data_IF_066751597813
#
_entry.id   IF_066751597813
#
_cell.length_a   1.000
_cell.length_b   1.000
_cell.length_c   1.000
_cell.angle_alpha   90.00
_cell.angle_beta   90.00
_cell.angle_gamma   90.00
#
_symmetry.space_group_name_H-M   'P 1'
#
loop_
_entity.id
_entity.type
_entity.pdbx_description
1 polymer ?
#
# COMPACT_ATOMS: atom_id res chain seq x y z
N UNK A 1 46.04 -1.92 17.66
CA UNK A 1 47.71 -2.58 17.48
C UNK A 1 48.33 -3.08 17.28
N UNK A 2 48.31 -4.55 17.36
CA UNK A 2 48.72 -5.58 17.34
C UNK A 2 48.91 -6.38 15.95
N UNK A 3 48.37 -6.45 15.14
CA UNK A 3 49.03 -6.57 13.88
C UNK A 3 49.89 -6.34 12.94
N UNK A 4 50.28 -4.90 13.05
CA UNK A 4 51.42 -4.36 12.87
C UNK A 4 52.47 -4.60 13.22
N UNK A 5 52.59 -4.80 14.23
CA UNK A 5 54.28 -5.60 15.25
C UNK A 5 54.49 -6.80 14.93
N UNK A 6 53.29 -7.90 14.22
CA UNK A 6 53.36 -8.78 13.56
C UNK A 6 53.80 -8.92 12.25
N UNK A 7 53.75 -8.08 11.22
CA UNK A 7 53.95 -7.85 9.88
C UNK A 7 55.96 -7.16 9.84
N UNK A 8 55.57 -6.31 10.86
CA UNK A 8 57.28 -5.55 10.84
C UNK A 8 58.09 -6.88 11.01
N UNK A 9 57.88 -7.43 12.34
CA UNK A 9 58.78 -8.76 12.78
C UNK A 9 59.33 -9.71 11.48
N UNK A 10 58.25 -10.21 10.91
CA UNK A 10 57.76 -10.81 9.28
C UNK A 10 58.77 -10.60 8.49
N UNK A 11 58.95 -9.07 7.85
CA UNK A 11 59.79 -8.05 7.21
C UNK A 11 60.80 -8.59 7.07
N UNK A 12 61.76 -8.67 8.72
CA UNK A 12 63.19 -8.20 8.85
C UNK A 12 63.44 -9.89 9.26
N UNK A 13 63.06 -10.75 8.66
CA UNK A 13 63.09 -12.43 8.89
C UNK A 13 63.26 -12.10 7.49
N UNK A 14 62.89 -11.65 6.21
CA UNK A 14 62.79 -12.66 4.89
C UNK A 14 64.11 -11.44 4.28
N UNK A 15 65.10 -10.88 4.78
CA UNK A 15 65.86 -9.94 4.30
C UNK A 15 67.38 -11.36 4.77
N UNK A 16 67.47 -11.89 5.31
CA UNK A 16 68.70 -12.47 5.72
C UNK A 16 69.00 -14.04 5.11
N UNK A 17 68.19 -14.10 3.97
CA UNK A 17 68.50 -15.68 3.18
C UNK A 17 68.52 -15.23 1.72
N UNK A 18 69.55 -14.59 0.90
CA UNK A 18 69.86 -14.57 -0.25
C UNK A 18 71.24 -13.33 -0.32
N UNK A 19 72.67 -13.59 0.15
CA UNK A 19 73.67 -13.85 -0.05
C UNK A 19 74.85 -14.88 0.15
N UNK A 20 74.27 -15.61 -0.93
CA UNK A 20 75.84 -16.63 -1.67
C UNK A 20 75.37 -17.22 -2.39
N UNK A 21 74.88 -16.30 -3.77
CA UNK A 21 74.72 -16.97 -5.27
C UNK A 21 76.04 -16.50 -5.79
N UNK A 22 76.97 -17.69 -5.69
CA UNK A 22 78.01 -17.12 -6.64
C UNK A 22 77.50 -18.12 -8.05
N UNK A 23 77.68 -17.27 -9.13
CA UNK A 23 77.19 -17.80 -10.41
C UNK A 23 77.96 -19.34 -10.85
N UNK A 24 77.14 -19.97 -11.49
CA UNK A 24 77.25 -21.20 -11.63
C UNK A 24 77.28 -20.58 -13.39
N UNK A 25 78.98 -20.90 -13.91
CA UNK A 25 79.29 -20.43 -15.22
C UNK A 25 79.67 -21.99 -15.43
N UNK A 26 78.97 -22.18 -16.52
CA UNK A 26 79.65 -23.72 -17.17
C UNK A 26 81.07 -22.99 -17.54
N UNK A 27 81.94 -24.07 -17.25
CA UNK A 27 83.17 -24.32 -17.59
C UNK A 27 84.00 -25.96 -17.36
N UNK A 28 84.23 -26.62 -18.05
CA UNK A 28 84.27 -27.92 -18.29
C UNK A 28 85.69 -27.94 -17.85
N UNK A 29 86.05 -28.36 -16.41
CA UNK A 29 87.69 -28.92 -15.96
C UNK A 29 87.31 -29.48 -15.08
N UNK A 30 88.10 -31.20 -15.16
CA UNK A 30 88.39 -32.29 -14.44
C UNK A 30 88.73 -31.60 -13.18
N UNK A 31 88.23 -31.63 -11.80
CA UNK A 31 89.00 -31.29 -10.66
C UNK A 31 87.81 -32.39 -9.98
N UNK A 32 88.36 -33.36 -9.15
CA UNK A 32 87.69 -34.39 -8.37
C UNK A 32 87.38 -33.39 -7.00
N UNK A 33 86.18 -33.23 -6.96
CA UNK A 33 85.49 -32.52 -6.15
C UNK A 33 85.13 -33.67 -5.08
N UNK A 34 86.10 -34.09 -4.39
CA UNK A 34 85.90 -34.43 -2.85
C UNK A 34 84.89 -33.99 -2.11
N UNK A 35 83.97 -35.02 -2.36
CA UNK A 35 82.24 -34.30 -1.11
C UNK A 35 83.26 -34.52 0.23
N UNK A 36 83.61 -33.31 0.64
CA UNK A 36 84.10 -32.73 2.60
C UNK A 36 83.02 -33.04 2.27
N UNK A 37 82.48 -34.04 3.40
CA UNK A 37 81.37 -33.90 4.55
C UNK A 37 81.49 -32.60 5.26
N UNK A 38 80.83 -32.05 5.05
CA UNK A 38 80.54 -31.00 6.06
C UNK A 38 79.74 -31.31 6.87
N UNK A 39 80.62 -32.16 7.91
CA UNK A 39 80.58 -32.68 9.07
C UNK A 39 80.08 -31.22 10.02
N UNK A 40 78.63 -31.16 10.07
CA UNK A 40 78.26 -29.89 10.86
C UNK A 40 78.44 -29.94 12.84
N UNK A 41 79.25 -29.01 12.90
CA UNK A 41 79.98 -29.23 13.91
C UNK A 41 78.75 -29.68 14.99
N UNK A 42 79.20 -30.18 16.23
CA UNK A 42 78.61 -30.89 17.37
C UNK A 42 77.12 -29.95 18.01
N UNK A 43 78.42 -28.33 18.22
CA UNK A 43 77.71 -27.27 18.36
C UNK A 43 76.38 -26.63 17.67
N UNK A 44 76.46 -26.60 16.18
CA UNK A 44 75.62 -26.06 14.92
C UNK A 44 74.66 -26.93 14.75
N UNK A 45 74.67 -28.53 15.10
CA UNK A 45 73.66 -29.18 15.35
C UNK A 45 72.83 -29.44 16.73
N UNK A 46 73.45 -28.89 18.00
CA UNK A 46 73.03 -28.74 19.13
C UNK A 46 71.78 -27.63 18.70
N UNK A 47 72.39 -26.47 18.46
CA UNK A 47 71.85 -24.85 18.51
C UNK A 47 70.65 -25.62 17.17
N UNK A 48 70.62 -26.18 16.38
CA UNK A 48 69.41 -26.40 15.31
C UNK A 48 68.88 -27.10 15.95
N UNK A 49 69.05 -28.50 17.17
CA UNK A 49 68.29 -28.81 17.83
C UNK A 49 67.31 -28.52 18.70
N UNK A 50 67.94 -27.24 19.65
CA UNK A 50 67.26 -26.33 20.24
C UNK A 50 66.28 -25.42 19.76
N UNK A 51 66.83 -24.61 18.57
CA UNK A 51 65.60 -23.81 17.50
C UNK A 51 64.61 -24.75 17.77
N UNK A 52 64.69 -25.86 16.58
CA UNK A 52 63.83 -26.83 16.09
C UNK A 52 62.57 -26.97 17.57
N UNK A 53 63.35 -27.03 18.94
CA UNK A 53 62.32 -27.94 20.00
C UNK A 53 61.88 -26.42 20.21
N UNK A 54 62.47 -25.17 20.38
CA UNK A 54 61.63 -23.98 20.81
C UNK A 54 60.96 -23.81 19.70
N UNK A 55 60.79 -23.76 18.31
CA UNK A 55 60.09 -23.31 17.34
C UNK A 55 58.39 -24.61 17.53
N UNK A 56 58.77 -25.81 18.20
CA UNK A 56 58.07 -27.00 18.04
C UNK A 56 57.25 -26.38 18.94
N UNK A 57 57.73 -26.11 20.65
CA UNK A 57 56.74 -25.80 21.55
C UNK A 57 56.22 -24.55 21.08
N UNK A 58 56.50 -23.58 20.65
CA UNK A 58 55.81 -22.53 19.92
C UNK A 58 54.98 -22.44 19.57
N UNK A 59 54.72 -23.27 18.34
CA UNK A 59 53.51 -24.03 17.40
C UNK A 59 52.68 -24.65 18.01
N UNK A 60 52.94 -25.07 19.04
CA UNK A 60 52.15 -26.04 19.83
C UNK A 60 51.29 -25.35 20.59
N UNK A 61 51.49 -24.33 21.24
CA UNK A 61 51.36 -23.17 22.24
C UNK A 61 50.42 -22.33 21.26
N UNK A 62 50.12 -22.14 19.90
CA UNK A 62 49.88 -21.45 19.44
C UNK A 62 48.39 -22.03 18.51
N UNK A 63 48.47 -23.42 18.40
CA UNK A 63 47.63 -24.53 18.64
C UNK A 63 46.44 -24.32 19.45
N UNK A 64 47.13 -24.69 20.55
CA UNK A 64 45.98 -24.40 21.94
C UNK A 64 45.38 -23.42 22.09
N UNK A 65 46.20 -21.89 21.57
CA UNK A 65 45.46 -21.14 21.82
C UNK A 65 44.17 -20.89 20.71
N UNK A 66 44.58 -21.10 19.21
CA UNK A 66 43.68 -20.88 18.23
C UNK A 66 42.36 -22.04 18.58
N UNK A 67 42.87 -23.04 18.97
CA UNK A 67 41.80 -23.86 20.03
C UNK A 67 40.74 -23.28 20.36
N UNK A 68 41.65 -22.98 21.84
CA UNK A 68 40.92 -22.24 22.73
C UNK A 68 39.80 -21.12 21.97
N UNK A 69 40.26 -20.05 21.33
CA UNK A 69 39.70 -19.22 20.49
C UNK A 69 38.68 -19.59 19.69
N UNK A 70 38.54 -20.83 18.92
CA UNK A 70 37.54 -21.59 18.01
C UNK A 70 36.60 -21.90 19.33
N UNK A 71 37.17 -22.50 20.52
CA UNK A 71 35.77 -23.05 21.58
C UNK A 71 34.73 -21.78 21.40
N UNK A 72 35.73 -20.81 22.39
CA UNK A 72 35.10 -19.38 22.68
C UNK A 72 34.18 -18.67 21.64
N UNK A 73 34.11 -18.69 20.52
CA UNK A 73 34.12 -18.24 19.17
C UNK A 73 32.75 -19.07 18.90
N UNK A 74 32.61 -20.10 19.22
CA UNK A 74 31.80 -21.30 19.01
C UNK A 74 30.57 -21.33 19.76
N UNK A 75 30.97 -20.75 21.06
CA UNK A 75 30.15 -20.75 22.22
C UNK A 75 29.02 -19.20 21.92
N UNK A 76 30.08 -18.41 21.56
CA UNK A 76 29.10 -16.69 21.36
C UNK A 76 28.50 -17.02 20.18
N UNK A 77 28.50 -17.92 19.28
CA UNK A 77 27.99 -17.76 17.99
C UNK A 77 26.58 -18.55 18.54
N UNK A 78 26.57 -19.68 19.32
CA UNK A 78 25.50 -20.39 19.80
C UNK A 78 24.94 -19.78 20.46
N UNK A 79 25.20 -18.99 21.71
CA UNK A 79 24.83 -17.97 22.46
C UNK A 79 24.41 -16.84 21.64
N UNK A 80 24.46 -16.33 20.71
CA UNK A 80 23.90 -15.09 19.81
C UNK A 80 22.53 -16.13 19.53
N UNK A 81 22.62 -16.94 18.62
CA UNK A 81 21.88 -17.68 17.81
C UNK A 81 20.72 -18.17 19.02
N UNK A 82 20.86 -18.54 19.77
CA UNK A 82 19.65 -18.60 20.90
C UNK A 82 19.14 -17.49 21.14
N UNK A 83 19.76 -16.73 21.42
CA UNK A 83 19.62 -15.07 21.88
C UNK A 83 18.27 -14.54 21.12
N UNK A 84 19.04 -14.59 19.43
CA UNK A 84 18.13 -14.37 18.41
C UNK A 84 17.34 -15.28 18.34
N UNK A 85 17.26 -16.52 18.75
CA UNK A 85 15.43 -17.24 18.42
C UNK A 85 15.29 -16.88 19.53
N UNK A 86 15.21 -16.46 20.74
CA UNK A 86 14.46 -16.20 21.38
C UNK A 86 13.58 -14.91 21.09
N UNK A 87 14.44 -14.22 21.02
CA UNK A 87 13.82 -12.74 21.01
C UNK A 87 13.07 -12.82 20.02
N UNK A 88 12.62 -13.18 18.84
CA UNK A 88 11.97 -14.02 17.22
C UNK A 88 11.05 -14.84 17.81
N UNK A 89 10.93 -15.20 19.16
CA UNK A 89 10.04 -15.93 19.70
C UNK A 89 8.84 -15.57 20.25
N UNK A 90 9.52 -14.70 20.79
CA UNK A 90 8.57 -13.62 21.81
C UNK A 90 8.02 -12.63 21.34
N UNK A 91 8.75 -12.13 20.08
CA UNK A 91 7.97 -11.29 19.00
C UNK A 91 6.76 -11.78 18.40
N UNK A 92 6.89 -13.25 18.29
CA UNK A 92 5.60 -13.63 17.36
C UNK A 92 4.58 -14.45 18.95
N UNK A 93 4.80 -14.63 20.18
CA UNK A 93 4.14 -14.82 21.03
C UNK A 93 2.96 -13.42 21.35
N UNK A 94 4.10 -12.69 21.22
CA UNK A 94 3.14 -11.02 21.28
C UNK A 94 2.61 -10.61 19.96
N UNK A 95 2.38 -11.39 19.02
CA UNK A 95 1.43 -10.84 17.98
C UNK A 95 0.98 -12.42 17.17
N UNK A 96 0.38 -13.23 18.23
CA UNK A 96 0.73 -14.70 17.26
C UNK A 96 1.30 -15.37 16.81
N UNK A 97 1.70 -15.19 15.22
CA UNK A 97 2.21 -16.29 14.69
C UNK A 97 2.68 -15.49 13.43
N UNK A 98 4.33 -16.13 12.83
CA UNK A 98 4.77 -15.49 11.91
C UNK A 98 3.69 -16.48 10.31
N UNK A 99 2.36 -17.13 10.15
CA UNK A 99 2.25 -16.95 9.24
C UNK A 99 0.59 -16.69 9.59
N UNK A 100 0.16 -16.09 10.51
CA UNK A 100 -0.68 -15.15 10.80
C UNK A 100 -0.28 -14.13 9.84
N UNK A 101 0.92 -13.29 10.30
CA UNK A 101 1.38 -12.25 10.38
C UNK A 101 2.08 -11.92 8.75
N UNK A 102 2.13 -12.74 7.89
CA UNK A 102 2.06 -12.74 6.74
C UNK A 102 0.78 -12.47 6.00
N UNK A 103 -0.34 -13.48 6.25
CA UNK A 103 -1.23 -13.20 5.90
C UNK A 103 -1.80 -11.93 6.11
N UNK A 104 -1.57 -11.18 7.51
CA UNK A 104 -2.45 -9.88 7.79
C UNK A 104 -1.95 -8.92 6.64
N UNK A 105 -0.19 -9.02 6.44
CA UNK A 105 0.23 -8.28 5.54
C UNK A 105 0.04 -8.17 4.00
N UNK A 106 -0.33 -9.58 3.79
CA UNK A 106 -0.91 -9.58 2.33
C UNK A 106 -2.53 -9.02 2.08
N UNK A 107 -3.16 -9.02 2.93
CA UNK A 107 -4.30 -8.52 2.69
C UNK A 107 -4.49 -7.02 3.07
N UNK A 108 -3.18 -6.49 3.88
CA UNK A 108 -3.20 -5.20 4.25
C UNK A 108 -2.36 -4.67 3.10
N UNK A 109 -1.73 -4.76 2.26
CA UNK A 109 -1.30 -4.99 0.92
C UNK A 109 -2.15 -4.36 -0.04
N UNK A 110 -2.91 -5.79 0.03
CA UNK A 110 -4.50 -5.53 -1.07
C UNK A 110 -5.41 -4.30 -1.25
N UNK A 111 -5.41 -3.82 0.41
CA UNK A 111 -6.28 -3.35 1.08
C UNK A 111 -5.85 -1.92 0.18
N UNK A 112 -4.30 -1.89 0.25
CA UNK A 112 -3.81 -0.71 0.84
C UNK A 112 -4.16 0.06 -0.98
N UNK A 113 -3.42 -1.24 -2.00
CA UNK A 113 -3.92 -1.03 -3.39
C UNK A 113 -5.51 -0.19 -3.83
N UNK A 114 -6.53 -1.08 -2.86
CA UNK A 114 -8.16 -0.39 -3.37
C UNK A 114 -8.18 0.83 -2.79
N UNK A 115 -7.65 1.16 -1.72
CA UNK A 115 -7.62 2.17 -1.12
C UNK A 115 -7.16 3.46 -1.93
N UNK A 116 -5.13 2.99 -2.69
CA UNK A 116 -5.03 4.07 -3.54
C UNK A 116 -5.57 3.82 -4.73
N UNK A 117 -6.52 3.21 -5.31
CA UNK A 117 -7.63 3.05 -6.41
C UNK A 117 -8.51 3.73 -6.59
N UNK A 118 -9.19 3.82 -5.00
CA UNK A 118 -10.42 4.15 -4.79
C UNK A 118 -10.93 5.75 -5.58
N UNK A 119 -12.15 5.61 -6.40
CA UNK A 119 -12.73 6.56 -7.12
C UNK A 119 -13.66 7.90 -6.71
N UNK A 120 -14.42 6.76 -5.46
CA UNK A 120 -15.58 7.93 -4.98
C UNK A 120 -16.21 6.99 -3.79
N UNK A 121 -17.50 7.77 -3.26
CA UNK A 121 -17.99 7.16 -2.09
C UNK A 121 -18.61 5.84 -2.27
N UNK A 122 -19.06 4.86 -3.51
CA UNK A 122 -19.28 3.47 -3.92
C UNK A 122 -17.87 2.80 -3.27
N UNK A 123 -16.82 3.26 -4.04
CA UNK A 123 -15.39 2.34 -3.64
C UNK A 123 -15.58 2.41 -2.08
N UNK A 124 -15.40 3.72 -1.53
CA UNK A 124 -15.02 3.81 -0.24
C UNK A 124 -15.90 2.51 0.58
N UNK A 125 -17.39 2.60 0.59
CA UNK A 125 -18.10 1.79 0.86
C UNK A 125 -17.69 0.26 0.81
N UNK A 126 -17.57 -0.12 -0.48
CA UNK A 126 -16.91 -1.20 -1.08
C UNK A 126 -15.67 -1.68 0.31
N UNK A 127 -14.61 -0.51 0.09
CA UNK A 127 -13.38 -0.78 0.96
C UNK A 127 -13.72 -1.03 2.57
N UNK A 128 -14.51 -0.24 2.94
CA UNK A 128 -14.77 -0.27 4.54
C UNK A 128 -15.46 -1.74 4.85
N UNK A 129 -16.43 -2.36 4.09
CA UNK A 129 -16.88 -3.81 4.31
C UNK A 129 -15.50 -4.60 4.15
N UNK A 130 -14.89 -4.55 2.88
CA UNK A 130 -14.23 -5.98 2.84
C UNK A 130 -13.34 -6.05 3.14
N UNK A 131 -12.16 -4.60 3.67
CA UNK A 131 -11.42 -4.70 3.80
C UNK A 131 -10.86 -4.39 5.23
N UNK A 132 -12.28 -3.09 5.62
CA UNK A 132 -11.14 -2.75 6.71
C UNK A 132 -11.67 -3.80 7.97
N UNK A 133 -12.82 -4.23 8.08
CA UNK A 133 -13.47 -4.95 9.53
C UNK A 133 -12.34 -6.28 9.80
N UNK A 134 -11.80 -6.68 9.01
CA UNK A 134 -10.67 -7.52 9.42
C UNK A 134 -9.75 -6.87 9.57
N UNK A 135 -8.83 -5.79 8.87
CA UNK A 135 -7.72 -5.38 9.88
C UNK A 135 -8.13 -4.41 10.78
N UNK A 136 -8.76 -4.40 11.65
CA UNK A 136 -9.54 -3.78 12.67
C UNK A 136 -9.11 -5.05 14.00
N UNK A 137 -10.35 -5.62 13.53
CA UNK A 137 -10.27 -6.77 14.48
C UNK A 137 -9.45 -7.41 14.30
N UNK A 138 -8.95 -8.45 13.38
CA UNK A 138 -8.56 -9.36 13.69
C UNK A 138 -6.59 -8.66 14.04
N UNK A 139 -6.71 -7.77 13.36
CA UNK A 139 -5.31 -6.38 13.72
C UNK A 139 -5.20 -6.01 15.54
N UNK A 140 -6.19 -5.92 15.62
CA UNK A 140 -6.46 -5.47 17.46
C UNK A 140 -6.07 -6.69 17.97
N UNK A 141 -7.07 -8.09 17.84
CA UNK A 141 -6.86 -9.22 18.83
C UNK A 141 -5.53 -9.86 18.29
N UNK A 142 -4.76 -9.86 16.91
CA UNK A 142 -3.29 -10.42 17.34
C UNK A 142 -2.68 -9.53 17.29
N UNK A 143 -2.78 -8.05 18.08
CA UNK A 143 -1.80 -6.92 18.26
C UNK A 143 -0.89 -6.24 16.95
N UNK A 144 -1.19 -6.96 15.64
CA UNK A 144 -0.30 -6.53 14.61
C UNK A 144 -0.64 -5.27 13.68
N UNK A 145 -1.81 -4.54 14.45
CA UNK A 145 -2.44 -3.54 13.77
C UNK A 145 -1.20 -1.97 14.11
N UNK A 146 -0.77 -2.52 15.43
CA UNK A 146 -0.09 -1.94 16.02
C UNK A 146 1.42 -1.52 15.92
N UNK A 147 2.36 -3.05 14.90
CA UNK A 147 3.41 -3.05 14.66
C UNK A 147 3.69 -1.27 13.70
N UNK A 148 5.14 -0.89 13.91
CA UNK A 148 5.33 0.23 13.63
C UNK A 148 5.21 0.22 11.94
N UNK A 149 5.41 -0.67 11.14
CA UNK A 149 4.88 -1.02 9.68
C UNK A 149 3.66 -1.02 9.33
N UNK A 150 2.34 -1.03 10.36
CA UNK A 150 1.63 -0.84 9.63
C UNK A 150 0.64 0.28 10.30
N UNK A 151 1.07 0.72 11.22
CA UNK A 151 0.46 1.42 12.41
C UNK A 151 -0.14 2.92 11.58
N UNK A 152 1.49 3.71 10.59
CA UNK A 152 1.16 4.24 10.03
C UNK A 152 0.43 4.81 8.72
N UNK A 153 0.87 3.64 7.94
CA UNK A 153 0.06 3.25 6.76
C UNK A 153 -1.36 2.82 6.88
N UNK A 154 -1.40 2.22 8.07
CA UNK A 154 -3.10 2.41 8.66
C UNK A 154 -3.80 3.83 8.48
N UNK A 155 -3.07 4.39 9.20
CA UNK A 155 -3.82 5.79 9.84
C UNK A 155 -3.76 6.39 8.48
N UNK A 156 -2.49 6.25 7.35
CA UNK A 156 -2.80 6.70 6.12
C UNK A 156 -4.09 6.19 5.39
N UNK A 157 -4.17 5.52 5.17
CA UNK A 157 -5.44 4.94 4.78
C UNK A 157 -6.47 4.82 4.91
N UNK A 158 -6.76 5.22 6.06
CA UNK A 158 -8.07 5.80 6.87
C UNK A 158 -8.70 7.21 6.50
N UNK A 159 -7.39 8.16 6.22
CA UNK A 159 -7.36 9.47 5.95
C UNK A 159 -7.68 9.35 4.38
N UNK A 160 -7.25 8.37 3.54
CA UNK A 160 -7.69 8.28 2.22
C UNK A 160 -8.68 7.88 1.78
N UNK A 161 -9.20 7.02 2.60
CA UNK A 161 -10.93 6.61 2.37
C UNK A 161 -11.86 7.69 2.61
N UNK A 162 -11.78 8.37 3.71
CA UNK A 162 -12.34 9.71 4.16
C UNK A 162 -12.55 10.62 2.96
N UNK A 163 -10.99 10.90 2.45
CA UNK A 163 -11.00 11.94 0.98
C UNK A 163 -11.60 11.21 0.29
N UNK A 164 -11.25 9.78 -0.45
CA UNK A 164 -12.25 8.91 -1.13
C UNK A 164 -13.84 9.70 -1.08
N UNK A 165 -14.22 9.06 0.14
CA UNK A 165 -15.63 9.47 0.48
C UNK A 165 -16.26 10.72 -0.23
N UNK A 166 -15.62 11.62 0.35
CA UNK A 166 -15.93 12.91 -0.04
C UNK A 166 -15.73 13.39 -1.54
N UNK A 167 -14.69 12.41 -2.01
CA UNK A 167 -14.96 12.56 -3.23
C UNK A 167 -16.03 11.87 -3.97
N UNK A 168 -17.40 12.29 -3.27
CA UNK A 168 -18.32 11.82 -4.34
C UNK A 168 -18.54 12.60 -5.15
N UNK A 169 -19.27 11.70 -6.60
CA UNK A 169 -18.61 11.74 -8.11
C UNK A 169 -19.37 12.63 -8.35
N UNK A 170 -20.36 13.93 -8.21
CA UNK A 170 -20.30 15.13 -8.82
C UNK A 170 -19.18 15.84 -9.28
N UNK A 171 -19.28 15.87 -10.58
CA UNK A 171 -18.37 16.30 -11.39
C UNK A 171 -19.35 17.64 -11.43
N UNK A 172 -18.65 18.76 -10.80
CA UNK A 172 -19.23 20.26 -10.66
C UNK A 172 -19.71 20.97 -11.55
N UNK A 173 -19.60 19.92 -12.62
CA UNK A 173 -20.31 20.10 -14.25
C UNK A 173 -20.78 19.10 -15.05
N UNK A 174 -21.94 18.93 -15.38
CA UNK A 174 -22.46 18.33 -16.49
C UNK A 174 -22.76 18.97 -18.15
N UNK A 175 -22.43 18.46 -19.28
CA UNK A 175 -22.47 18.90 -20.30
C UNK A 175 -23.98 17.75 -20.90
N UNK A 176 -24.88 19.06 -21.17
CA UNK A 176 -25.73 17.95 -21.58
C UNK A 176 -25.63 17.31 -23.22
N UNK A 177 -26.38 16.14 -23.35
CA UNK A 177 -26.20 15.18 -24.69
C UNK A 177 -27.70 15.13 -25.21
N UNK A 178 -27.61 15.17 -26.40
CA UNK A 178 -29.01 15.00 -26.92
C UNK A 178 -29.51 13.45 -26.79
N UNK A 179 -30.75 13.95 -25.87
CA UNK A 179 -31.60 12.91 -25.41
C UNK A 179 -31.82 12.97 -23.79
N UNK A 180 -30.68 13.98 -23.59
CA UNK A 180 -30.90 13.94 -21.99
C UNK A 180 -31.80 14.08 -21.17
N UNK A 181 -32.42 14.10 -20.35
CA UNK A 181 -33.80 14.69 -19.48
C UNK A 181 -32.90 14.85 -17.72
N UNK A 182 -33.22 16.24 -17.12
CA UNK A 182 -33.29 16.38 -15.74
C UNK A 182 -32.70 15.17 -14.73
N UNK A 183 -33.66 13.95 -15.11
CA UNK A 183 -33.90 12.57 -14.40
C UNK A 183 -33.20 12.09 -14.98
N UNK A 184 -32.69 11.45 -15.89
CA UNK A 184 -31.44 10.61 -16.50
C UNK A 184 -29.97 11.11 -16.47
N UNK A 185 -29.69 12.42 -15.97
CA UNK A 185 -28.58 13.13 -15.57
C UNK A 185 -28.85 12.89 -13.84
N UNK A 186 -29.62 13.20 -13.31
CA UNK A 186 -30.15 12.65 -11.92
C UNK A 186 -29.65 11.46 -11.68
N UNK A 187 -29.82 10.17 -12.10
CA UNK A 187 -29.82 9.11 -12.28
C UNK A 187 -28.40 8.22 -12.30
N UNK A 188 -27.65 9.22 -13.24
CA UNK A 188 -26.18 8.35 -13.55
C UNK A 188 -25.33 8.09 -12.65
N UNK A 189 -24.86 7.32 -12.13
CA UNK A 189 -23.71 7.06 -10.79
C UNK A 189 -22.61 7.89 -11.06
N UNK A 190 -22.41 8.21 -11.60
CA UNK A 190 -21.34 9.60 -11.63
C UNK A 190 -21.51 11.00 -11.21
N UNK A 191 -23.00 11.31 -10.93
CA UNK A 191 -23.93 12.31 -10.54
C UNK A 191 -24.22 12.53 -9.54
N UNK A 192 -25.51 11.57 -8.82
CA UNK A 192 -26.41 10.85 -7.83
C UNK A 192 -26.80 9.53 -7.84
N UNK A 193 -26.67 8.73 -8.80
CA UNK A 193 -26.91 7.67 -8.82
C UNK A 193 -28.42 7.09 -8.91
N UNK A 194 -29.33 8.34 -8.53
CA UNK A 194 -30.36 8.32 -7.64
C UNK A 194 -31.82 9.42 -8.54
N UNK A 195 -32.57 8.56 -9.84
CA UNK A 195 -33.13 10.08 -10.45
C UNK A 195 -33.83 10.79 -10.11
N UNK A 196 -34.35 10.56 -9.08
CA UNK A 196 -35.42 11.32 -8.31
C UNK A 196 -35.03 12.31 -7.51
N UNK A 197 -33.60 12.82 -7.81
CA UNK A 197 -32.84 14.17 -7.21
C UNK A 197 -32.52 14.97 -8.26
N UNK A 198 -33.19 14.75 -9.40
CA UNK A 198 -33.51 16.09 -10.79
C UNK A 198 -33.59 16.99 -10.48
N UNK A 199 -34.72 17.20 -9.19
CA UNK A 199 -35.26 18.83 -8.51
C UNK A 199 -34.23 19.07 -8.13
N UNK A 200 -33.03 18.96 -7.60
CA UNK A 200 -32.01 19.70 -6.98
C UNK A 200 -31.09 20.33 -8.11
N UNK A 201 -31.40 19.83 -9.03
CA UNK A 201 -30.21 20.21 -10.54
C UNK A 201 -30.66 21.14 -11.12
N UNK A 202 -32.20 21.03 -11.18
CA UNK A 202 -33.20 22.25 -11.70
C UNK A 202 -32.82 23.24 -10.82
N UNK A 203 -33.33 23.30 -9.51
CA UNK A 203 -33.06 24.56 -8.50
C UNK A 203 -31.99 24.87 -8.79
N UNK A 204 -30.29 24.48 -9.12
CA UNK A 204 -29.18 25.25 -8.95
C UNK A 204 -28.96 26.19 -10.24
N UNK A 205 -30.04 25.60 -10.97
CA UNK A 205 -29.50 26.49 -13.00
C UNK A 205 -31.34 27.08 -13.20
N UNK A 206 -31.99 26.70 -12.62
CA UNK A 206 -33.27 27.78 -13.06
C UNK A 206 -32.80 29.42 -12.90
N UNK A 207 -31.94 29.95 -12.16
CA UNK A 207 -31.24 31.28 -12.38
C UNK A 207 -30.11 31.39 -13.39
N UNK A 208 -30.09 30.20 -13.77
CA UNK A 208 -28.58 30.18 -14.70
C UNK A 208 -27.84 28.67 -14.55
N UNK A 209 -27.24 28.74 -16.01
CA UNK A 209 -26.83 27.56 -16.40
C UNK A 209 -24.88 27.98 -16.68
N UNK A 210 -23.98 27.20 -16.07
CA UNK A 210 -22.58 27.98 -16.45
C UNK A 210 -22.31 28.33 -17.83
N UNK A 211 -22.48 27.33 -18.85
CA UNK A 211 -22.72 27.87 -20.34
C UNK A 211 -23.57 27.11 -21.24
N UNK A 212 -24.17 28.35 -22.17
CA UNK A 212 -24.93 27.64 -23.36
C UNK A 212 -24.55 27.90 -24.74
N UNK A 213 -24.93 27.38 -26.00
CA UNK A 213 -24.47 27.33 -26.78
C UNK A 213 -25.40 28.69 -27.49
N UNK A 214 -24.58 29.47 -28.51
CA UNK A 214 -25.28 30.40 -29.09
C UNK A 214 -26.74 30.18 -29.51
N UNK A 215 -28.03 31.02 -29.35
CA UNK A 215 -28.81 31.46 -29.29
C UNK A 215 -29.89 29.84 -28.22
N UNK A 216 -29.44 29.39 -27.20
CA UNK A 216 -29.98 28.78 -26.13
C UNK A 216 -30.30 29.99 -25.07
N UNK A 217 -31.40 29.47 -24.54
CA UNK A 217 -31.21 30.49 -22.97
C UNK A 217 -30.40 30.22 -22.25
N UNK A 218 -29.97 30.77 -21.13
CA UNK A 218 -28.57 30.89 -19.98
C UNK A 218 -29.37 30.41 -19.01
N UNK A 219 -30.99 30.73 -19.06
CA UNK A 219 -31.59 29.95 -17.52
C UNK A 219 -33.17 29.41 -18.12
N UNK A 220 -33.33 28.03 -17.25
CA UNK A 220 -34.20 26.82 -17.32
C UNK A 220 -35.34 27.47 -16.31
N UNK A 221 -35.92 28.07 -16.81
CA UNK A 221 -37.39 28.41 -15.79
C UNK A 221 -38.45 27.02 -16.00
N UNK A 222 -38.32 26.45 -16.74
CA UNK A 222 -39.14 24.90 -17.18
C UNK A 222 -37.98 23.93 -17.19
N UNK A 223 -38.48 23.12 -16.07
CA UNK A 223 -37.03 21.74 -15.68
C UNK A 223 -37.47 20.72 -16.79
N UNK A 224 -38.33 20.78 -18.01
CA UNK A 224 -38.07 20.11 -18.85
C UNK A 224 -37.59 20.51 -20.19
N UNK A 225 -37.33 21.56 -20.36
CA UNK A 225 -36.14 22.55 -21.27
C UNK A 225 -35.13 22.49 -21.58
N UNK A 226 -34.40 21.49 -21.15
CA UNK A 226 -32.96 21.68 -21.38
C UNK A 226 -32.45 21.38 -22.68
N UNK A 227 -31.65 21.92 -23.08
CA UNK A 227 -31.12 21.64 -24.42
C UNK A 227 -29.26 21.09 -24.44
N UNK A 228 -28.73 20.07 -25.95
CA UNK A 228 -27.45 19.63 -25.97
C UNK A 228 -26.85 20.88 -25.86
N UNK A 229 -25.31 20.33 -25.45
CA UNK A 229 -24.10 21.42 -25.17
C UNK A 229 -24.34 22.72 -24.27
N UNK A 230 -25.53 22.53 -23.12
CA UNK A 230 -26.16 23.13 -22.41
C UNK A 230 -25.16 22.69 -21.12
N UNK A 231 -23.80 23.61 -20.21
CA UNK A 231 -23.00 23.02 -19.13
C UNK A 231 -23.39 23.41 -17.95
N UNK A 232 -24.55 22.22 -17.27
CA UNK A 232 -25.26 22.18 -16.19
C UNK A 232 -24.44 22.13 -14.91
N UNK A 233 -24.40 23.45 -13.61
CA UNK A 233 -23.87 22.93 -12.29
C UNK A 233 -24.53 22.14 -11.72
N UNK A 234 -23.98 21.00 -11.01
CA UNK A 234 -24.59 19.97 -9.83
C UNK A 234 -24.10 20.00 -8.74
N UNK A 235 -24.95 20.61 -7.86
CA UNK A 235 -24.70 20.84 -6.52
C UNK A 235 -24.35 19.60 -5.92
N UNK A 236 -23.14 19.56 -5.04
CA UNK A 236 -22.88 18.57 -4.30
C UNK A 236 -24.01 18.57 -3.20
N UNK A 237 -24.85 17.56 -3.43
CA UNK A 237 -25.72 17.01 -1.90
C UNK A 237 -25.22 16.55 -1.01
N UNK A 238 -24.88 16.85 0.22
CA UNK A 238 -24.72 15.72 1.77
C UNK A 238 -25.72 14.79 1.75
N UNK A 239 -25.62 13.22 2.08
CA UNK A 239 -26.59 12.47 2.51
C UNK A 239 -27.71 12.88 2.76
N UNK A 240 -28.04 13.95 4.12
CA UNK A 240 -28.47 14.40 4.59
C UNK A 240 -29.79 15.32 3.56
N UNK A 241 -29.03 16.29 2.66
CA UNK A 241 -29.88 16.73 1.96
C UNK A 241 -30.29 16.04 0.46
N UNK A 242 -29.63 14.83 0.26
CA UNK A 242 -30.16 13.84 -0.72
C UNK A 242 -31.90 13.67 -0.01
N UNK A 243 -31.79 12.94 1.14
CA UNK A 243 -32.94 12.42 2.08
C UNK A 243 -34.16 13.34 1.48
N UNK A 244 -33.69 15.12 1.75
CA UNK A 244 -34.86 16.08 1.94
C UNK A 244 -34.99 16.36 0.38
N UNK A 245 -34.54 15.86 -0.32
CA UNK A 245 -34.70 16.41 -1.95
C UNK A 245 -35.45 15.24 -2.21
N UNK A 246 -35.40 13.67 -1.72
CA UNK A 246 -36.19 12.79 -1.89
C UNK A 246 -37.55 12.54 -1.60
N UNK A 247 -37.37 13.59 0.13
CA UNK A 247 -39.08 13.58 0.29
C UNK A 247 -39.92 14.99 -0.40
N UNK A 248 -38.91 15.79 -1.01
CA UNK A 248 -39.75 16.63 -2.02
C UNK A 248 -39.61 15.94 -3.20
N UNK A 249 -39.32 15.11 -4.18
CA UNK A 249 -39.61 14.72 -5.09
C UNK A 249 -40.94 13.57 -5.02
N UNK A 250 -40.91 12.84 -3.78
CA UNK A 250 -42.24 12.07 -3.49
C UNK A 250 -43.62 13.25 -3.27
N UNK A 251 -43.38 13.92 -2.43
CA UNK A 251 -44.55 15.19 -2.05
C UNK A 251 -44.92 15.78 -3.73
N UNK A 252 -44.38 15.69 -4.70
CA UNK A 252 -44.56 16.46 -6.14
C UNK A 252 -45.57 15.22 -6.38
N UNK A 253 -45.18 13.67 -6.64
CA UNK A 253 -46.20 12.75 -6.99
C UNK A 253 -47.27 12.76 -6.09
N UNK A 254 -47.13 12.73 -4.78
CA UNK A 254 -48.50 12.97 -4.18
C UNK A 254 -49.51 13.91 -4.57
N UNK A 255 -49.28 15.16 -4.63
CA UNK A 255 -49.97 15.99 -5.32
C UNK A 255 -50.56 15.82 -6.59
N UNK A 256 -49.85 15.69 -7.34
CA UNK A 256 -49.97 15.12 -9.25
C UNK A 256 -51.30 13.70 -8.84
N UNK A 257 -51.04 12.89 -7.82
CA UNK A 257 -52.20 11.81 -7.62
C UNK A 257 -53.30 12.62 -6.99
N UNK A 258 -53.57 13.05 -6.01
CA UNK A 258 -54.56 13.65 -5.61
C UNK A 258 -55.40 14.77 -6.69
N UNK A 259 -54.85 15.69 -7.84
CA UNK A 259 -55.47 16.42 -8.14
C UNK A 259 -56.06 16.21 -9.63
N UNK A 260 -55.44 14.86 -10.10
CA UNK A 260 -55.55 13.65 -11.18
C UNK A 260 -56.82 13.18 -11.19
N UNK A 261 -56.80 12.58 -9.57
CA UNK A 261 -57.93 11.89 -9.17
C UNK A 261 -59.43 12.92 -8.95
N UNK A 262 -59.17 13.71 -8.49
CA UNK A 262 -60.29 15.45 -8.67
C UNK A 262 -60.89 15.82 -9.83
N UNK A 263 -59.96 15.65 -10.76
CA UNK A 263 -60.04 16.42 -12.28
C UNK A 263 -60.95 15.07 -13.18
N UNK A 264 -60.49 13.56 -12.79
CA UNK A 264 -61.31 12.44 -13.03
C UNK A 264 -62.82 12.08 -13.07
N UNK A 265 -62.82 12.84 -11.42
CA UNK A 265 -63.84 12.38 -10.99
C UNK A 265 -64.86 13.79 -11.02
N UNK A 266 -64.21 15.15 -11.42
CA UNK A 266 -65.06 15.80 -11.55
C UNK A 266 -65.95 15.89 -13.52
N UNK A 267 -64.93 15.40 -14.03
CA UNK A 267 -65.71 15.54 -15.20
C UNK A 267 -66.89 13.70 -15.59
N UNK A 268 -66.49 12.68 -14.80
CA UNK A 268 -67.48 11.49 -14.76
C UNK A 268 -68.54 12.09 -13.83
N UNK A 269 -68.86 13.31 -12.97
CA UNK A 269 -70.10 13.37 -12.63
C UNK A 269 -70.57 14.92 -13.28
N UNK A 270 -70.00 15.52 -14.18
CA UNK A 270 -70.39 16.16 -15.43
C UNK A 270 -71.03 15.39 -16.13
N UNK A 271 -70.65 14.51 -17.16
CA UNK A 271 -71.03 13.59 -17.96
C UNK A 271 -72.30 12.69 -17.14
N UNK A 272 -72.36 12.46 -16.21
CA UNK A 272 -73.53 11.80 -15.49
C UNK A 272 -74.59 12.57 -15.29
N UNK A 273 -74.48 14.03 -15.07
CA UNK A 273 -75.59 15.31 -14.79
C UNK A 273 -75.59 15.51 -16.38
N UNK A 274 -75.42 15.53 -16.88
CA UNK A 274 -76.17 15.64 -18.57
C UNK A 274 -76.70 14.79 -19.18
N UNK A 275 -76.20 13.17 -18.76
CA UNK A 275 -77.10 11.85 -19.36
C UNK A 275 -78.79 11.89 -18.81
N UNK A 276 -78.48 12.63 -17.54
CA UNK A 276 -79.67 12.49 -16.64
C UNK A 276 -80.84 13.58 -17.17
N UNK A 277 -80.14 14.67 -17.63
CA UNK A 277 -81.40 16.15 -18.25
C UNK A 277 -81.47 15.42 -19.66
N UNK A 278 -80.87 14.72 -20.60
CA UNK A 278 -81.46 14.56 -21.44
C UNK A 278 -82.53 13.46 -21.47
N UNK A 279 -82.16 12.14 -20.63
CA UNK A 279 -83.40 11.01 -20.36
C UNK A 279 -84.63 11.91 -19.65
N UNK A 280 -84.66 12.92 -18.94
CA UNK A 280 -86.01 13.49 -18.53
C UNK A 280 -86.76 14.21 -19.54
N UNK A 281 -86.07 15.02 -20.56
CA UNK A 281 -86.82 15.51 -21.81
C UNK A 281 -87.75 14.71 -22.90
N UNK A 282 -87.70 13.55 -22.54
CA UNK A 282 -88.06 12.41 -23.60
C UNK A 282 -89.52 11.78 -23.01
N UNK A 283 -90.32 12.57 -21.85
CA UNK A 283 -91.47 11.84 -21.76
C UNK A 283 -92.67 12.51 -22.41
#
# INVERSE_FOLDING_TARGET
MKFHKLLVFMMVFSLAVFANVVSAQDDDDDDEMEAEEVEMDEETWQAQMDEYTARKTDLESQISALETENAGLKKTLEDKTQTATNAVNAVWAGVGSKAQYEEYKAKFGDCEKRVNACKGADDAAAIEKDCWDYLTTFGINSRMKCLPEFWDRYNTMKKKIAECKEKSGASDNYTVVKGDCLYKIAGMKNIYGVPKLWPAIWEANKAGVVSAPPKVAKTIPNPNLIYPGQVLKIPKLTDAQKEEALKKANQYKGKKRTMKKTEDTGEKKEMKKEMKKDTTKKK
#
